data_IF_637448153388
#
_entry.id   IF_637448153388
#
_cell.length_a   1.000
_cell.length_b   1.000
_cell.length_c   1.000
_cell.angle_alpha   90.00
_cell.angle_beta   90.00
_cell.angle_gamma   90.00
#
_symmetry.space_group_name_H-M   'P 1'
#
loop_
_entity.id
_entity.type
_entity.pdbx_description
1 polymer ?
#
# COMPACT_ATOMS: atom_id res chain seq x y z
N UNK A 1 -5.59 12.69 -21.36
CA UNK A 1 -6.11 12.18 -20.37
C UNK A 1 -5.57 11.33 -19.13
N UNK A 2 -6.08 11.99 -17.69
CA UNK A 2 -5.03 11.63 -16.51
C UNK A 2 -6.17 11.45 -15.54
N UNK A 3 -5.94 10.25 -14.46
CA UNK A 3 -7.14 10.28 -12.99
C UNK A 3 -5.92 10.58 -12.21
N UNK A 4 -6.80 10.62 -11.08
CA UNK A 4 -6.10 10.27 -9.76
C UNK A 4 -7.01 9.40 -8.73
N UNK A 5 -5.95 9.11 -8.03
CA UNK A 5 -6.95 8.10 -7.29
C UNK A 5 -6.10 8.47 -5.82
N UNK A 6 -6.77 8.31 -4.69
CA UNK A 6 -5.91 8.66 -3.40
C UNK A 6 -6.55 7.20 -2.78
N UNK A 7 -5.79 6.96 -1.65
CA UNK A 7 -5.59 5.78 -0.85
C UNK A 7 -5.31 6.33 1.22
N UNK A 8 -6.33 5.41 1.92
CA UNK A 8 -5.55 5.54 3.02
C UNK A 8 -6.05 4.05 3.89
N UNK A 9 -5.43 3.38 4.70
CA UNK A 9 -5.81 2.60 5.37
C UNK A 9 -5.01 2.20 6.53
N UNK A 10 -5.17 1.64 7.99
CA UNK A 10 -4.74 1.67 8.96
C UNK A 10 -5.10 -0.19 9.34
N UNK A 11 -3.82 -0.53 10.07
CA UNK A 11 -3.90 -1.74 10.80
C UNK A 11 -3.26 -1.79 12.29
N UNK A 12 -3.83 -2.16 13.02
CA UNK A 12 -3.41 -2.49 14.38
C UNK A 12 -1.87 -3.27 14.67
N UNK A 13 -1.06 -3.08 15.36
CA UNK A 13 0.02 -3.02 15.78
C UNK A 13 -0.25 -4.53 16.83
N UNK A 14 0.31 -5.88 16.81
CA UNK A 14 0.20 -6.86 17.85
C UNK A 14 1.23 -7.69 17.76
N UNK A 15 1.34 -8.08 18.74
CA UNK A 15 2.33 -9.40 19.18
C UNK A 15 2.00 -10.88 18.00
N UNK A 16 3.13 -11.26 17.97
CA UNK A 16 3.26 -12.78 17.44
C UNK A 16 2.78 -12.55 15.76
N UNK A 17 3.37 -11.63 15.16
CA UNK A 17 2.91 -11.30 13.24
C UNK A 17 4.56 -10.85 12.84
N UNK A 18 4.83 -11.17 11.77
CA UNK A 18 5.46 -10.57 10.92
C UNK A 18 5.19 -9.29 10.89
N UNK A 19 6.12 -8.11 10.91
CA UNK A 19 5.74 -6.70 10.14
C UNK A 19 6.06 -7.01 8.67
N UNK A 20 4.71 -6.55 7.82
CA UNK A 20 5.45 -6.25 6.45
C UNK A 20 4.80 -5.04 5.94
N UNK A 21 5.67 -4.01 5.26
CA UNK A 21 5.60 -3.21 4.57
C UNK A 21 5.99 -2.53 3.60
N UNK A 22 4.73 -2.64 2.28
CA UNK A 22 5.90 -2.03 1.31
C UNK A 22 6.60 -3.21 0.50
N UNK A 23 5.89 -4.87 1.05
CA UNK A 23 6.37 -6.00 0.43
C UNK A 23 7.40 -6.29 1.13
N UNK A 24 8.05 -5.56 1.74
CA UNK A 24 9.32 -5.99 2.78
C UNK A 24 9.57 -6.35 4.11
N UNK A 25 10.32 -7.41 4.75
CA UNK A 25 9.53 -7.88 6.27
C UNK A 25 10.16 -6.82 7.18
N UNK A 26 10.09 -5.85 7.85
CA UNK A 26 10.81 -5.51 8.71
C UNK A 26 11.23 -5.76 10.02
N UNK A 27 12.54 -6.01 10.65
CA UNK A 27 12.52 -6.86 11.87
C UNK A 27 11.84 -5.50 13.10
N UNK A 28 10.82 -6.37 13.81
CA UNK A 28 10.24 -5.47 14.58
C UNK A 28 9.56 -6.43 15.53
N UNK A 29 9.35 -6.20 17.10
CA UNK A 29 8.94 -6.71 17.56
C UNK A 29 6.96 -7.34 17.76
N UNK A 30 6.80 -6.69 16.97
CA UNK A 30 5.60 -6.53 16.37
C UNK A 30 5.00 -6.61 14.96
N UNK A 31 3.75 -7.09 14.57
CA UNK A 31 3.42 -6.78 13.06
C UNK A 31 2.36 -6.91 12.77
N UNK A 32 1.75 -5.65 11.65
CA UNK A 32 0.45 -5.71 11.90
C UNK A 32 -0.56 -6.57 11.93
N UNK A 33 -1.85 -6.55 12.33
CA UNK A 33 -2.76 -7.24 12.43
C UNK A 33 -3.96 -6.94 11.20
N UNK A 34 -4.17 -8.80 10.42
CA UNK A 34 -5.38 -8.60 9.31
C UNK A 34 -5.41 -9.98 8.80
N UNK A 35 -6.67 -9.77 8.29
CA UNK A 35 -6.88 -11.04 7.17
C UNK A 35 -5.77 -11.74 6.74
N UNK A 36 -5.47 -10.57 5.40
CA UNK A 36 -4.16 -11.03 4.62
C UNK A 36 -3.06 -10.53 5.37
N UNK A 37 -1.54 -10.07 4.89
CA UNK A 37 -0.53 -9.99 5.25
C UNK A 37 -0.49 -8.42 5.93
N UNK A 38 -1.73 -8.16 5.96
CA UNK A 38 -1.74 -6.74 6.59
C UNK A 38 -0.64 -5.73 6.37
N UNK A 39 -0.26 -5.94 4.89
CA UNK A 39 0.39 -5.00 4.49
C UNK A 39 -0.58 -3.56 3.70
N UNK A 40 -0.12 -2.61 5.23
CA UNK A 40 -1.04 -1.33 5.13
C UNK A 40 -0.67 -0.45 3.67
N UNK A 41 0.53 -0.35 3.06
CA UNK A 41 1.56 0.24 2.39
C UNK A 41 0.73 -0.24 0.91
N UNK A 42 0.89 -1.51 0.88
CA UNK A 42 0.48 -2.11 -0.25
C UNK A 42 -1.28 -2.27 -0.55
N UNK A 43 -1.93 -1.96 0.76
CA UNK A 43 -2.99 -2.41 0.49
C UNK A 43 -3.40 -0.63 0.06
N UNK A 44 -2.95 0.29 1.07
CA UNK A 44 -3.28 2.03 0.38
C UNK A 44 -3.26 1.92 -0.98
N UNK A 45 -2.08 1.65 -1.59
CA UNK A 45 -1.69 2.10 -3.06
C UNK A 45 -2.75 1.17 -3.58
N UNK A 46 -3.37 -0.24 -3.78
CA UNK A 46 -4.15 -0.86 -4.54
C UNK A 46 -5.67 -0.13 -4.30
N UNK A 47 -5.86 0.47 -3.07
CA UNK A 47 -7.11 1.58 -2.62
C UNK A 47 -7.13 3.11 -3.85
N UNK A 48 -5.77 3.49 -3.78
CA UNK A 48 -5.22 4.67 -4.61
C UNK A 48 -5.94 4.38 -6.49
N UNK A 49 -5.14 3.02 -6.39
CA UNK A 49 -4.97 2.40 -7.90
C UNK A 49 -6.68 2.20 -8.25
N UNK A 50 -7.96 1.49 -7.46
CA UNK A 50 -8.89 1.47 -8.08
C UNK A 50 -9.89 2.97 -7.85
N UNK A 51 -9.44 3.80 -7.34
CA UNK A 51 -9.61 5.27 -7.79
C UNK A 51 -9.90 5.78 -8.39
N UNK A 52 -8.68 5.12 -9.01
CA UNK A 52 -8.31 6.20 -10.87
C UNK A 52 -9.78 5.38 -11.83
N UNK A 53 -10.12 4.32 -11.69
CA UNK A 53 -11.01 3.77 -12.55
C UNK A 53 -12.35 3.51 -12.03
N UNK A 54 -12.47 4.60 -10.70
CA UNK A 54 -14.05 4.53 -9.99
C UNK A 54 -14.01 3.01 -9.50
N UNK A 55 -13.47 1.89 -9.60
CA UNK A 55 -13.85 0.56 -9.04
C UNK A 55 -13.58 0.24 -7.85
N UNK A 56 -13.82 1.29 -6.30
CA UNK A 56 -14.43 0.86 -4.78
C UNK A 56 -12.73 0.85 -4.32
N UNK A 57 -13.27 -0.26 -3.35
CA UNK A 57 -12.38 -0.32 -3.03
C UNK A 57 -11.86 -1.86 -2.74
N UNK A 58 -10.23 -2.05 -2.22
CA UNK A 58 -10.48 -4.12 -1.64
C UNK A 58 -10.90 -4.32 -1.15
N UNK A 59 -11.96 -3.97 -0.19
CA UNK A 59 -12.86 -4.39 0.60
C UNK A 59 -14.13 -4.97 -0.26
N UNK A 60 -14.38 -4.35 -1.58
CA UNK A 60 -15.29 -5.14 -2.96
C UNK A 60 -14.65 -6.33 -3.49
N UNK A 61 -13.48 -5.61 -3.99
CA UNK A 61 -12.60 -6.85 -4.73
C UNK A 61 -12.39 -8.46 -4.04
N UNK A 62 -11.56 -8.24 -2.80
CA UNK A 62 -10.85 -9.40 -1.72
C UNK A 62 -11.94 -9.32 -0.49
N UNK A 63 -13.01 -9.24 -0.64
CA UNK A 63 -13.59 -9.55 1.30
C UNK A 63 -13.08 -10.34 1.88
N UNK A 64 -12.92 -9.49 3.36
CA UNK A 64 -12.45 -10.22 4.64
C UNK A 64 -12.88 -11.49 4.82
N UNK A 65 -13.69 -11.55 4.66
CA UNK A 65 -14.59 -12.88 4.85
C UNK A 65 -14.55 -13.83 4.00
N UNK A 66 -13.87 -13.91 3.19
CA UNK A 66 -13.83 -14.71 2.09
C UNK A 66 -12.64 -15.75 2.62
N UNK A 67 -12.29 -17.11 2.77
CA UNK A 67 -10.84 -17.65 3.50
C UNK A 67 -9.89 -18.05 2.30
N UNK A 68 -10.36 -17.49 0.64
CA UNK A 68 -9.43 -18.13 -0.10
C UNK A 68 -8.20 -16.54 0.23
N UNK A 69 -8.63 -15.34 0.49
CA UNK A 69 -7.85 -14.38 1.03
C UNK A 69 -7.42 -14.31 2.47
N UNK A 70 -7.60 -15.77 3.10
CA UNK A 70 -6.85 -15.40 4.60
C UNK A 70 -5.09 -15.50 4.32
N UNK A 71 -4.38 -14.46 4.76
CA UNK A 71 -2.93 -14.92 4.80
C UNK A 71 -2.64 -14.43 3.32
N UNK A 72 -3.15 -14.07 2.40
CA UNK A 72 -2.99 -13.64 1.08
C UNK A 72 -1.91 -12.57 0.82
N UNK A 73 -0.93 -12.45 0.08
CA UNK A 73 -0.14 -11.51 -0.71
C UNK A 73 -0.98 -10.68 -0.73
N UNK A 74 -0.29 -9.47 0.01
CA UNK A 74 -0.84 -7.99 -0.86
C UNK A 74 -0.36 -7.80 -2.05
N UNK A 75 0.91 -7.96 -2.29
CA UNK A 75 1.62 -7.86 -3.52
C UNK A 75 0.69 -8.42 -4.56
N UNK A 76 0.01 -10.08 -4.57
CA UNK A 76 -0.84 -10.33 -5.44
C UNK A 76 -2.17 -9.56 -5.72
N UNK A 77 -2.13 -9.03 -4.97
CA UNK A 77 -3.22 -8.12 -4.36
C UNK A 77 -3.44 -7.07 -5.25
N UNK A 78 -2.27 -6.70 -5.22
CA UNK A 78 -2.26 -5.18 -6.18
C UNK A 78 -1.84 -5.68 -7.44
N UNK A 79 -0.95 -6.59 -7.46
CA UNK A 79 -0.98 -7.04 -8.69
C UNK A 79 -2.29 -6.84 -10.11
N UNK A 80 -3.33 -7.78 -9.05
CA UNK A 80 -4.65 -8.37 -9.85
C UNK A 80 -5.45 -6.70 -10.01
N UNK A 81 -5.16 -5.93 -8.95
CA UNK A 81 -6.02 -4.29 -9.21
C UNK A 81 -4.93 -3.54 -10.43
N UNK A 82 -3.46 -3.71 -10.32
CA UNK A 82 -3.04 -3.06 -11.31
C UNK A 82 -3.32 -3.57 -12.62
N UNK A 83 -3.69 -4.84 -12.99
CA UNK A 83 -4.14 -5.45 -13.89
C UNK A 83 -5.79 -4.25 -14.76
N UNK A 84 -6.17 -4.45 -13.64
CA UNK A 84 -7.45 -3.69 -13.81
C UNK A 84 -7.89 -2.34 -14.49
N UNK A 85 -6.53 -1.50 -13.85
CA UNK A 85 -6.14 -0.15 -14.44
C UNK A 85 -5.75 -0.25 -15.52
N UNK A 86 -4.87 -1.30 -15.59
CA UNK A 86 -4.67 -1.87 -17.37
C UNK A 86 -5.58 -2.10 -18.60
N UNK A 87 -6.29 -2.57 -17.86
CA UNK A 87 -7.46 -2.79 -18.78
C UNK A 87 -8.40 -1.89 -19.32
N UNK A 88 -8.70 -0.90 -18.30
CA UNK A 88 -9.08 0.61 -18.67
C UNK A 88 -8.02 1.23 -19.63
N UNK A 89 -7.14 1.26 -20.26
CA UNK A 89 -6.11 1.92 -20.79
C UNK A 89 -5.39 2.66 -20.22
N UNK A 90 -5.11 2.70 -19.05
CA UNK A 90 -4.19 3.68 -18.61
C UNK A 90 -2.49 3.11 -17.71
N UNK A 91 -1.82 3.95 -17.49
CA UNK A 91 -0.57 3.68 -17.19
C UNK A 91 -0.19 4.17 -16.02
N UNK A 92 0.91 4.37 -15.03
CA UNK A 92 1.53 4.90 -13.71
C UNK A 92 2.09 6.10 -14.73
N UNK A 93 1.62 7.72 -14.21
CA UNK A 93 2.40 8.31 -14.50
C UNK A 93 3.21 8.54 -13.33
N UNK A 94 2.41 8.55 -12.06
CA UNK A 94 3.45 8.73 -10.71
C UNK A 94 2.90 8.33 -9.70
N UNK A 95 3.55 8.13 -8.62
CA UNK A 95 2.62 7.74 -7.05
C UNK A 95 3.46 8.58 -5.74
N UNK A 96 2.81 9.02 -4.94
CA UNK A 96 3.77 9.61 -4.11
C UNK A 96 2.99 8.76 -2.56
N UNK A 97 3.26 8.25 -1.80
CA UNK A 97 3.00 7.70 -0.32
C UNK A 97 3.64 7.96 0.59
N UNK A 98 2.93 7.61 2.02
CA UNK A 98 3.68 8.89 3.30
C UNK A 98 3.35 7.57 3.89
N UNK A 99 3.95 6.77 5.20
CA UNK A 99 3.60 5.63 5.87
C UNK A 99 3.81 6.33 7.48
N UNK A 100 3.10 6.60 8.18
CA UNK A 100 2.68 6.81 8.79
C UNK A 100 3.13 6.58 10.62
N UNK A 101 3.83 6.02 10.75
CA UNK A 101 4.77 5.42 12.03
C UNK A 101 5.42 5.82 13.65
N UNK A 102 4.95 5.52 14.62
CA UNK A 102 6.37 6.08 15.69
C UNK A 102 7.25 5.45 15.72
N UNK A 103 7.64 3.82 15.84
CA UNK A 103 8.08 3.44 15.43
C UNK A 103 8.15 1.68 14.56
N UNK A 104 8.95 1.04 13.88
CA UNK A 104 9.85 1.50 13.78
C UNK A 104 10.47 2.38 12.48
N UNK A 105 11.88 2.70 12.78
CA UNK A 105 12.53 3.36 11.70
C UNK A 105 12.14 3.09 10.29
N UNK A 106 11.63 3.55 9.48
CA UNK A 106 10.93 3.21 7.76
C UNK A 106 12.29 3.76 6.90
N UNK A 107 13.06 4.41 7.32
CA UNK A 107 14.11 5.01 6.30
C UNK A 107 14.98 3.84 5.76
N UNK A 108 15.40 2.65 6.91
CA UNK A 108 16.49 1.42 5.75
C UNK A 108 15.86 0.77 5.09
N UNK A 109 14.22 1.18 5.07
CA UNK A 109 13.47 -0.02 4.17
C UNK A 109 12.92 1.00 3.12
N UNK A 110 12.89 1.96 3.21
CA UNK A 110 11.97 2.94 2.04
C UNK A 110 12.65 2.23 0.49
N UNK A 111 14.03 2.24 0.05
CA UNK A 111 14.58 1.98 -1.46
C UNK A 111 13.69 0.51 -1.56
N UNK A 112 13.98 -0.55 -0.88
CA UNK A 112 13.07 -1.58 -1.51
C UNK A 112 11.64 -1.24 -1.42
N UNK A 113 11.16 -1.10 -0.60
CA UNK A 113 9.79 -0.89 -0.84
C UNK A 113 9.30 0.09 -2.46
N UNK A 114 10.07 0.90 -2.76
CA UNK A 114 10.27 1.69 -4.02
C UNK A 114 10.05 0.66 -5.37
N UNK A 115 10.96 -0.25 -5.03
CA UNK A 115 11.34 -1.28 -5.99
C UNK A 115 10.58 -2.32 -6.16
N UNK A 116 9.83 -3.07 -4.81
CA UNK A 116 8.49 -3.70 -4.78
C UNK A 116 7.34 -2.90 -5.77
N UNK A 117 6.56 -1.91 -5.17
CA UNK A 117 5.95 -1.02 -6.20
C UNK A 117 6.19 -0.74 -7.24
N UNK A 118 7.43 -0.40 -8.09
CA UNK A 118 7.56 0.13 -8.94
C UNK A 118 7.39 -1.44 -10.14
N UNK A 119 8.20 -2.46 -9.76
CA UNK A 119 7.80 -3.59 -10.06
C UNK A 119 6.37 -3.99 -10.13
N UNK A 120 5.61 -3.65 -9.10
CA UNK A 120 4.14 -4.19 -9.31
C UNK A 120 3.13 -3.71 -9.84
N UNK A 121 3.66 -1.78 -10.48
CA UNK A 121 3.05 -1.34 -11.17
C UNK A 121 3.72 -1.02 -12.61
N UNK A 122 4.55 -1.88 -13.01
CA UNK A 122 5.03 -2.05 -14.38
C UNK A 122 5.60 -0.23 -14.16
N UNK A 123 6.20 0.00 -13.51
CA UNK A 123 6.83 1.66 -13.57
C UNK A 123 8.13 1.55 -13.58
N UNK A 124 9.28 3.17 -13.91
CA UNK A 124 10.51 3.14 -13.26
C UNK A 124 10.15 3.66 -11.65
N UNK A 125 11.70 3.45 -11.43
CA UNK A 125 11.52 3.82 -9.75
C UNK A 125 11.60 4.67 -9.87
N UNK A 126 11.61 5.72 -10.71
CA UNK A 126 12.09 7.46 -10.45
C UNK A 126 10.19 8.05 -10.45
N UNK A 127 9.46 6.69 -10.76
CA UNK A 127 7.62 7.06 -10.90
C UNK A 127 7.12 7.00 -9.20
N UNK A 128 7.85 6.50 -8.47
CA UNK A 128 7.40 6.23 -6.98
C UNK A 128 8.07 6.68 -6.22
N UNK A 129 7.38 7.64 -5.18
CA UNK A 129 8.23 7.92 -3.84
C UNK A 129 7.26 7.36 -2.87
N UNK A 130 8.44 7.31 -1.68
CA UNK A 130 7.74 6.63 -0.64
C UNK A 130 8.42 7.48 0.88
N UNK A 131 7.54 8.00 1.71
CA UNK A 131 8.14 8.69 2.56
C UNK A 131 7.66 8.26 4.13
N UNK A 132 8.10 8.51 4.86
CA UNK A 132 7.96 7.98 6.25
C UNK A 132 7.57 9.56 7.60
N UNK A 133 7.11 9.26 8.09
CA UNK A 133 6.46 10.41 9.31
C UNK A 133 5.93 9.71 10.65
N UNK A 134 6.18 9.96 11.68
CA UNK A 134 6.19 10.08 13.22
C UNK A 134 4.78 10.69 12.85
N UNK A 135 3.46 10.92 13.88
CA UNK A 135 2.53 11.92 14.65
C UNK A 135 2.80 12.52 15.70
N UNK A 136 4.60 12.84 16.21
CA UNK A 136 4.78 13.10 17.35
C UNK A 136 4.50 13.27 18.57
N UNK A 137 3.93 11.77 18.49
CA UNK A 137 3.66 10.60 19.88
C UNK A 137 2.65 11.02 20.05
N UNK A 138 1.26 11.53 18.97
CA UNK A 138 0.04 11.84 19.08
C UNK A 138 -0.77 11.08 18.64
N UNK A 139 -1.71 10.83 18.95
CA UNK A 139 -3.13 9.83 18.26
C UNK A 139 -2.77 8.27 18.08
N UNK A 140 -3.41 7.36 17.80
CA UNK A 140 -3.05 5.84 17.82
C UNK A 140 -1.29 5.50 16.98
N UNK A 141 -0.93 6.35 16.34
CA UNK A 141 -0.19 5.94 15.75
C UNK A 141 0.90 6.32 16.52
N UNK A 142 0.85 7.65 17.46
CA UNK A 142 2.09 8.42 18.03
C UNK A 142 2.33 7.46 19.64
N UNK A 143 1.56 6.75 19.44
CA UNK A 143 1.15 5.80 21.22
C UNK A 143 1.79 4.23 20.49
N UNK A 144 2.00 3.98 19.02
CA UNK A 144 2.36 2.84 18.95
C UNK A 144 1.37 1.78 18.64
N UNK A 145 -0.02 1.83 18.68
CA UNK A 145 -1.22 1.16 18.61
C UNK A 145 -1.32 0.42 17.18
N UNK A 146 -0.94 1.39 16.08
CA UNK A 146 -1.02 1.07 15.03
C UNK A 146 -0.43 1.68 13.88
N UNK A 147 -0.46 1.67 12.54
CA UNK A 147 0.26 2.26 11.40
C UNK A 147 -0.54 2.45 10.46
N UNK A 148 -0.53 3.72 10.10
CA UNK A 148 -1.42 4.16 8.84
C UNK A 148 -0.47 4.60 7.75
N UNK A 149 -0.92 4.40 6.37
CA UNK A 149 -1.00 4.72 5.24
C UNK A 149 -1.09 5.50 4.31
N UNK A 150 -1.04 6.54 3.21
CA UNK A 150 -1.76 6.92 2.78
C UNK A 150 -0.97 7.06 1.12
N UNK A 151 -1.69 7.15 0.22
CA UNK A 151 -1.09 6.93 -1.34
C UNK A 151 -1.90 7.90 -1.95
N UNK A 152 -1.55 8.62 -3.35
CA UNK A 152 -2.03 9.36 -4.25
C UNK A 152 -1.15 8.98 -5.49
N UNK A 153 -1.63 8.52 -6.43
CA UNK A 153 -1.45 7.98 -7.66
C UNK A 153 -2.07 9.10 -8.65
N UNK A 154 -1.31 9.32 -9.54
CA UNK A 154 -1.95 9.73 -11.02
C UNK A 154 -1.57 8.72 -11.93
N UNK A 155 -2.45 8.14 -12.99
CA UNK A 155 -2.55 7.74 -14.31
C UNK A 155 -2.75 8.30 -15.35
N UNK A 156 -2.22 7.94 -16.66
CA UNK A 156 -2.28 8.97 -18.23
C UNK A 156 -3.06 7.69 -19.02
N UNK A 157 -3.48 8.01 -19.82
CA UNK A 157 -4.18 7.30 -20.83
C UNK A 157 -2.69 6.81 -21.64
N UNK A 158 -2.94 5.39 -21.77
CA UNK A 158 -1.61 4.60 -22.54
C UNK A 158 -1.81 4.82 -24.09
N UNK A 159 -0.46 5.59 -24.47
CA UNK A 159 -0.31 5.82 -25.70
C UNK A 159 -0.64 4.28 -26.51
N UNK A 160 -0.91 3.60 -26.25
CA UNK A 160 -0.98 2.32 -27.31
C UNK A 160 -2.26 1.66 -27.11
#
# INVERSE_FOLDING_TARGET
>A
MFRIGQGFDVHQLTEGRPLIIGGITIPYEKGLLGHSDADVLLHTVADACLGTIAGGDIGKHFPDTDPEFKDADSGKLLSHVWNLVKEEGYELANIDCTIIAQMPKMAPYIPQMREVIAELLEADISQVNVKATTSEKLGFTGRGEGIAAQATVLVVKSTQ
#
